data_IF_082857365236
#
_entry.id   IF_082857365236
#
_cell.length_a   1.000
_cell.length_b   1.000
_cell.length_c   1.000
_cell.angle_alpha   90.00
_cell.angle_beta   90.00
_cell.angle_gamma   90.00
#
_symmetry.space_group_name_H-M   'P 1'
#
loop_
_entity.id
_entity.type
_entity.pdbx_description
1 polymer ?
#
# COMPACT_ATOMS: atom_id res chain seq x y z
N UNK A 1 3.16 -3.42 0.18
CA UNK A 1 4.27 -2.48 0.99
C UNK A 1 4.89 -1.10 0.91
N UNK A 2 5.13 -1.33 -0.15
CA UNK A 2 5.23 0.40 -0.02
C UNK A 2 4.95 1.30 0.26
N UNK A 3 3.32 1.60 -0.12
CA UNK A 3 2.53 2.63 1.05
C UNK A 3 2.38 2.67 2.29
N UNK A 4 2.43 1.22 3.05
CA UNK A 4 2.50 1.12 4.08
C UNK A 4 4.16 0.86 5.07
N UNK A 5 5.16 0.97 3.99
CA UNK A 5 6.13 0.96 4.46
C UNK A 5 7.03 1.95 4.13
N UNK A 6 6.76 3.09 3.58
CA UNK A 6 7.28 4.20 2.83
C UNK A 6 8.04 4.12 1.81
N UNK A 7 9.02 4.82 1.61
CA UNK A 7 10.38 4.90 0.88
C UNK A 7 11.45 4.89 1.14
N UNK A 8 12.07 4.57 2.43
CA UNK A 8 12.93 5.01 3.56
C UNK A 8 14.28 3.80 2.93
N UNK A 9 15.23 4.36 2.92
CA UNK A 9 16.38 3.03 3.51
C UNK A 9 16.12 2.33 4.49
N UNK A 10 16.57 1.25 4.26
CA UNK A 10 16.26 0.29 4.96
C UNK A 10 17.78 -0.70 5.17
N UNK A 11 18.57 -0.48 5.96
CA UNK A 11 19.37 -0.96 5.71
C UNK A 11 20.15 -1.76 6.97
N UNK A 12 19.29 -2.04 8.32
CA UNK A 12 19.63 -2.26 9.54
C UNK A 12 18.92 -3.59 9.53
N UNK A 13 19.22 -4.65 10.88
CA UNK A 13 18.47 -6.21 11.27
C UNK A 13 17.29 -5.32 11.98
N UNK A 14 17.28 -4.20 12.26
CA UNK A 14 16.22 -3.80 13.43
C UNK A 14 15.10 -3.35 12.20
N UNK A 15 15.18 -2.79 11.57
CA UNK A 15 14.58 -2.37 10.14
C UNK A 15 13.80 -3.56 9.28
N UNK A 16 14.32 -4.28 9.13
CA UNK A 16 13.83 -5.27 8.59
C UNK A 16 13.31 -6.37 9.55
N UNK A 17 12.95 -6.37 10.70
CA UNK A 17 12.30 -6.97 11.77
C UNK A 17 11.11 -6.50 12.19
N UNK A 18 11.40 -5.02 11.91
CA UNK A 18 9.85 -4.24 11.91
C UNK A 18 9.14 -4.42 10.57
N UNK A 19 9.67 -4.58 9.62
CA UNK A 19 9.02 -4.41 8.18
C UNK A 19 8.21 -5.91 8.17
N UNK A 20 9.20 -7.14 8.69
CA UNK A 20 8.56 -8.19 8.96
C UNK A 20 7.68 -8.25 10.25
N UNK A 21 7.00 -7.79 10.94
CA UNK A 21 6.03 -7.31 11.94
C UNK A 21 5.05 -6.51 11.25
N UNK A 22 5.21 -5.98 10.05
CA UNK A 22 4.00 -4.95 9.66
C UNK A 22 3.49 -5.61 8.43
N UNK A 23 4.36 -6.64 7.75
CA UNK A 23 3.93 -7.79 6.58
C UNK A 23 2.14 -7.83 7.48
N UNK A 24 2.33 -8.93 8.09
CA UNK A 24 0.94 -9.90 8.50
C UNK A 24 -0.66 -8.84 8.86
N UNK A 25 0.07 -7.65 9.82
CA UNK A 25 -1.08 -6.90 9.58
C UNK A 25 -1.62 -5.82 8.78
N UNK A 26 -0.80 -5.83 7.38
CA UNK A 26 -1.05 -4.90 5.97
C UNK A 26 -2.31 -5.86 5.79
N UNK A 27 -1.38 -7.08 5.44
CA UNK A 27 -1.91 -8.51 4.81
C UNK A 27 -4.04 -8.52 5.57
N UNK A 28 -3.37 -8.82 6.61
CA UNK A 28 -4.75 -8.78 7.00
C UNK A 28 -5.50 -7.84 7.16
N UNK A 29 -5.45 -6.89 7.14
CA UNK A 29 -6.08 -5.70 7.49
C UNK A 29 -6.40 -5.58 5.72
N UNK A 30 -5.81 -5.67 4.44
CA UNK A 30 -6.38 -5.25 3.39
C UNK A 30 -7.13 -7.09 2.60
N UNK A 31 -7.11 -8.09 3.33
CA UNK A 31 -7.74 -9.13 2.79
C UNK A 31 -8.96 -9.19 3.41
N UNK A 32 -9.01 -8.87 4.78
CA UNK A 32 -10.50 -9.21 5.41
C UNK A 32 -11.08 -8.04 5.59
N UNK A 33 -10.51 -6.62 5.43
CA UNK A 33 -11.17 -5.79 5.60
C UNK A 33 -11.14 -4.06 5.03
N UNK A 34 -10.72 -4.43 3.76
CA UNK A 34 -10.44 -3.58 2.60
C UNK A 34 -11.31 -3.29 1.13
N UNK A 35 -12.53 -2.86 1.39
CA UNK A 35 -13.39 -3.40 0.50
C UNK A 35 -12.69 -2.70 -1.05
N UNK A 36 -12.08 -3.80 -2.28
CA UNK A 36 -11.73 -2.98 -3.44
C UNK A 36 -12.97 -2.86 -4.70
N UNK A 37 -13.06 -2.31 -5.66
CA UNK A 37 -13.68 -2.14 -6.87
C UNK A 37 -12.75 -2.80 -7.97
N UNK A 38 -13.36 -3.76 -8.41
CA UNK A 38 -12.72 -4.55 -9.66
C UNK A 38 -13.79 -3.87 -11.13
N UNK A 39 -12.99 -3.73 -12.02
CA UNK A 39 -13.71 -3.32 -13.22
C UNK A 39 -14.66 -4.36 -13.51
N UNK A 40 -16.49 -4.44 -14.04
CA UNK A 40 -16.77 -5.64 -14.77
C UNK A 40 -16.87 -5.09 -16.06
N UNK A 41 -17.39 -4.10 -16.83
CA UNK A 41 -17.15 -3.83 -17.69
C UNK A 41 -17.10 -2.24 -18.66
N UNK A 42 -17.85 -1.91 -19.80
CA UNK A 42 -17.53 -0.66 -20.21
C UNK A 42 -18.71 -0.27 -20.67
N UNK A 43 -19.37 0.96 -20.40
CA UNK A 43 -20.08 1.92 -20.82
C UNK A 43 -19.99 2.87 -21.78
N UNK A 44 -20.71 3.78 -22.70
CA UNK A 44 -20.68 4.72 -23.28
C UNK A 44 -21.59 6.32 -22.64
N UNK A 45 -20.28 7.04 -22.40
CA UNK A 45 -20.86 8.45 -21.72
C UNK A 45 -21.99 9.21 -22.48
N UNK A 46 -22.50 10.07 -21.97
CA UNK A 46 -23.91 10.97 -22.47
C UNK A 46 -23.22 11.60 -23.76
N UNK A 47 -21.67 11.44 -23.68
CA UNK A 47 -20.87 12.48 -25.15
C UNK A 47 -20.13 11.18 -26.16
N UNK A 48 -20.50 10.10 -25.72
CA UNK A 48 -20.48 9.34 -26.09
C UNK A 48 -18.56 8.96 -26.21
N UNK A 49 -18.00 9.01 -24.82
CA UNK A 49 -16.65 8.72 -24.78
C UNK A 49 -16.73 7.35 -23.59
N UNK A 50 -15.74 6.30 -24.21
CA UNK A 50 -16.03 4.88 -23.37
C UNK A 50 -15.64 4.81 -21.96
N UNK A 51 -16.43 4.57 -20.85
CA UNK A 51 -16.39 4.81 -19.02
C UNK A 51 -16.52 3.39 -18.50
N UNK A 52 -15.42 3.31 -18.16
CA UNK A 52 -15.32 2.00 -16.68
C UNK A 52 -16.21 2.11 -16.31
N UNK A 53 -17.14 0.73 -15.77
CA UNK A 53 -18.24 0.14 -14.93
C UNK A 53 -17.49 -0.64 -14.02
N UNK A 54 -17.62 -0.43 -13.19
CA UNK A 54 -16.74 -0.70 -11.58
C UNK A 54 -17.94 -1.47 -10.70
N UNK A 55 -18.11 -2.76 -10.16
CA UNK A 55 -18.50 -3.38 -9.12
C UNK A 55 -19.04 -2.47 -7.66
N UNK A 56 -19.69 -2.87 -6.76
CA UNK A 56 -20.26 -2.51 -5.60
C UNK A 56 -18.61 -3.18 -4.75
N UNK A 57 -17.81 -1.62 -3.96
CA UNK A 57 -17.18 -2.42 -3.24
C UNK A 57 -17.45 -3.59 -2.56
N UNK A 58 -16.32 -4.62 -2.53
CA UNK A 58 -16.08 -5.81 -1.80
C UNK A 58 -14.77 -6.20 -1.22
N UNK A 59 -14.33 -6.47 0.29
CA UNK A 59 -12.97 -7.00 0.38
C UNK A 59 -12.83 -8.46 0.09
N UNK A 60 -11.31 -8.65 -0.60
CA UNK A 60 -11.03 -9.81 -0.97
C UNK A 60 -11.59 -11.24 -0.21
N UNK A 61 -11.58 -10.95 1.10
CA UNK A 61 -12.20 -12.04 2.03
C UNK A 61 -13.83 -12.06 1.03
N UNK A 62 -14.28 -11.26 0.91
CA UNK A 62 -15.73 -11.85 0.80
C UNK A 62 -15.89 -12.25 -0.68
N UNK A 63 -15.00 -11.17 -1.78
CA UNK A 63 -14.83 -12.50 -3.24
C UNK A 63 -14.56 -13.62 -3.06
N UNK A 64 -14.04 -13.92 -2.19
CA UNK A 64 -13.36 -15.49 -2.03
C UNK A 64 -14.59 -16.61 -1.69
N UNK A 65 -15.55 -15.78 -0.63
CA UNK A 65 -16.42 -16.60 -0.53
C UNK A 65 -17.69 -16.16 -1.25
N UNK A 66 -18.02 -15.64 -2.07
CA UNK A 66 -18.86 -15.26 -3.52
C UNK A 66 -18.03 -16.16 -4.36
N UNK A 67 -17.16 -16.47 -4.59
CA UNK A 67 -16.53 -17.30 -5.92
C UNK A 67 -17.05 -18.49 -5.08
N UNK A 68 -17.36 -19.25 -4.66
CA UNK A 68 -18.14 -20.80 -4.24
C UNK A 68 -16.95 -21.83 -5.02
N UNK A 69 -15.29 -21.24 -4.53
CA UNK A 69 -14.08 -21.92 -4.55
C UNK A 69 -13.63 -23.00 -3.59
N UNK A 70 -14.29 -22.38 -2.50
CA UNK A 70 -14.07 -23.05 -1.10
C UNK A 70 -14.82 -23.95 -0.84
N UNK A 71 -14.38 -25.39 0.43
CA UNK A 71 -15.11 -26.05 0.97
C UNK A 71 -15.64 -25.71 2.25
N UNK A 72 -16.53 -25.94 3.12
CA UNK A 72 -17.20 -25.77 3.99
C UNK A 72 -16.27 -25.76 5.11
N UNK A 73 -15.38 -26.61 5.33
CA UNK A 73 -14.42 -26.45 6.55
C UNK A 73 -13.18 -25.40 6.14
N UNK A 74 -13.04 -24.54 4.52
CA UNK A 74 -12.02 -23.38 4.65
C UNK A 74 -13.15 -22.47 4.82
N UNK A 75 -14.29 -22.50 4.18
CA UNK A 75 -15.09 -21.01 4.81
C UNK A 75 -14.77 -20.72 6.38
N UNK A 76 -15.18 -22.15 7.32
CA UNK A 76 -15.29 -21.81 8.57
C UNK A 76 -14.15 -21.70 9.07
N UNK A 77 -12.92 -22.36 8.57
CA UNK A 77 -11.65 -21.60 8.84
C UNK A 77 -10.70 -20.30 8.82
N UNK A 78 -11.49 -19.83 7.38
CA UNK A 78 -11.36 -18.33 7.70
C UNK A 78 -12.41 -17.61 8.28
N UNK A 79 -13.78 -18.03 8.67
CA UNK A 79 -14.44 -16.72 9.51
C UNK A 79 -14.01 -16.83 10.93
N UNK A 80 -13.52 -18.28 11.10
CA UNK A 80 -13.13 -18.23 12.44
C UNK A 80 -11.73 -17.22 12.60
N UNK A 81 -10.42 -17.53 11.37
CA UNK A 81 -9.57 -16.55 11.68
C UNK A 81 -9.94 -15.09 12.02
N UNK A 82 -10.76 -14.85 10.94
CA UNK A 82 -11.18 -13.23 10.82
C UNK A 82 -12.21 -13.21 12.06
N UNK A 83 -12.50 -13.54 13.03
CA UNK A 83 -13.38 -13.50 14.17
C UNK A 83 -11.84 -13.01 15.45
N UNK A 84 -11.25 -13.40 15.04
CA UNK A 84 -9.48 -13.09 15.74
C UNK A 84 -9.49 -11.84 15.76
N UNK A 85 -9.21 -11.51 14.35
CA UNK A 85 -8.72 -10.02 13.97
C UNK A 85 -9.53 -9.06 15.20
N UNK A 86 -8.38 -7.97 15.14
CA UNK A 86 -8.91 -6.60 16.12
C UNK A 86 -8.47 -5.28 14.96
N UNK A 87 -9.50 -4.71 14.35
CA UNK A 87 -9.22 -3.95 13.43
C UNK A 87 -8.71 -2.56 13.42
N UNK A 88 -9.23 -2.34 14.75
CA UNK A 88 -8.80 -0.73 15.76
C UNK A 88 -7.29 -1.63 16.48
N UNK A 89 -7.12 -2.45 16.87
CA UNK A 89 -6.02 -2.67 17.63
C UNK A 89 -4.65 -2.88 16.45
N UNK A 90 -5.06 -3.60 15.06
CA UNK A 90 -4.02 -3.85 13.92
C UNK A 90 -3.63 -2.30 13.07
N UNK A 91 -4.62 -1.47 13.53
CA UNK A 91 -4.49 -0.39 12.87
C UNK A 91 -3.47 0.59 13.74
N UNK A 92 -3.52 0.50 15.17
CA UNK A 92 -2.75 1.00 16.31
C UNK A 92 -1.53 0.56 15.94
N UNK A 93 -1.31 -0.82 16.05
CA UNK A 93 -0.20 -1.31 15.72
C UNK A 93 0.39 -0.74 14.22
N UNK A 94 0.15 -0.98 13.51
CA UNK A 94 0.50 -0.70 11.64
C UNK A 94 1.13 0.91 12.52
N UNK A 95 0.58 1.79 12.29
CA UNK A 95 0.82 3.13 13.11
C UNK A 95 2.10 3.22 13.91
N UNK A 96 1.92 2.57 14.92
CA UNK A 96 3.15 2.07 15.64
C UNK A 96 4.53 1.67 15.14
N UNK A 97 4.44 0.78 14.20
CA UNK A 97 5.66 0.34 13.30
C UNK A 97 5.97 1.16 12.44
N UNK A 98 5.00 2.13 11.54
CA UNK A 98 5.33 3.19 10.82
C UNK A 98 6.04 4.22 11.02
N UNK A 99 5.71 4.86 12.40
CA UNK A 99 6.30 5.50 13.31
C UNK A 99 8.09 5.50 13.44
N UNK A 100 8.22 3.98 14.37
CA UNK A 100 9.28 3.34 14.46
C UNK A 100 10.21 3.40 13.38
N UNK A 101 9.41 3.02 11.86
CA UNK A 101 10.82 2.59 10.31
C UNK A 101 10.96 4.44 10.46
N UNK A 102 10.38 5.25 10.74
CA UNK A 102 10.12 6.68 10.24
C UNK A 102 11.42 7.34 10.96
N UNK A 103 10.93 7.08 12.18
CA UNK A 103 12.30 7.36 13.39
C UNK A 103 13.50 7.03 13.08
N UNK A 104 13.59 5.63 12.69
CA UNK A 104 14.84 4.69 12.46
C UNK A 104 15.44 5.05 10.87
N UNK A 105 15.09 5.39 9.89
CA UNK A 105 14.97 4.76 8.61
C UNK A 105 15.27 6.52 7.91
N UNK A 106 14.40 7.70 8.58
CA UNK A 106 13.55 8.70 7.67
C UNK A 106 14.72 9.85 7.48
N UNK A 107 15.59 10.23 8.76
CA UNK A 107 16.68 11.10 8.33
C UNK A 107 17.86 10.51 7.60
N UNK A 108 18.52 9.48 7.45
CA UNK A 108 19.46 8.86 6.98
C UNK A 108 18.60 9.01 5.64
N UNK A 109 17.49 9.05 4.59
CA UNK A 109 17.30 8.60 4.19
C UNK A 109 16.81 10.04 3.17
N UNK A 110 16.46 11.02 4.04
CA UNK A 110 16.69 12.26 3.49
C UNK A 110 17.86 13.07 3.47
N UNK A 111 19.25 12.49 3.97
CA UNK A 111 19.98 13.20 3.99
C UNK A 111 21.22 12.11 1.91
N UNK A 112 20.65 10.87 2.34
CA UNK A 112 20.86 10.75 0.49
C UNK A 112 19.94 11.26 -0.17
N UNK A 113 18.59 11.66 -0.02
CA UNK A 113 17.88 12.34 -1.17
C UNK A 113 18.49 13.63 -1.70
N UNK A 114 19.52 14.21 -0.60
CA UNK A 114 19.48 15.41 -0.89
C UNK A 114 20.94 15.22 -1.43
N UNK A 115 21.80 14.48 -1.55
CA UNK A 115 23.03 14.36 -1.96
C UNK A 115 22.68 13.93 -3.76
N UNK A 116 21.78 13.36 -3.96
CA UNK A 116 21.07 13.02 -4.99
C UNK A 116 20.44 14.10 -5.85
N UNK A 117 20.00 14.67 -5.37
CA UNK A 117 18.85 15.78 -5.51
C UNK A 117 20.04 16.87 -6.79
N UNK A 118 19.94 16.74 -8.12
CA UNK A 118 20.34 17.25 -8.59
C UNK A 118 20.07 18.66 -8.94
N UNK A 119 21.01 19.89 -8.62
CA UNK A 119 21.14 21.39 -8.42
C UNK A 119 20.74 21.71 -10.08
N UNK A 120 20.26 22.60 -10.52
CA UNK A 120 20.53 23.24 -11.55
C UNK A 120 21.70 23.86 -11.76
N UNK A 121 22.17 24.42 -12.62
CA UNK A 121 23.33 24.91 -13.07
C UNK A 121 23.35 26.70 -12.94
N UNK A 122 23.88 27.15 -12.61
CA UNK A 122 23.06 28.60 -12.09
C UNK A 122 23.66 29.47 -13.50
N UNK A 123 22.33 30.00 -14.00
CA UNK A 123 21.99 30.70 -15.15
C UNK A 123 22.77 31.17 -15.84
N UNK A 124 24.08 32.13 -14.79
CA UNK A 124 24.74 32.81 -14.95
C UNK A 124 25.86 32.52 -16.17
N UNK A 125 25.82 31.05 -15.91
CA UNK A 125 27.15 30.48 -16.33
C UNK A 125 26.79 29.78 -17.92
N UNK A 126 25.71 29.45 -18.40
CA UNK A 126 24.82 29.24 -19.25
C UNK A 126 25.34 29.99 -20.70
N UNK A 127 26.45 30.06 -21.34
CA UNK A 127 26.61 30.56 -22.22
C UNK A 127 24.99 30.24 -23.72
N UNK A 128 24.81 30.77 -24.40
CA UNK A 128 23.65 30.45 -25.20
C UNK A 128 24.24 30.80 -26.45
N UNK A 129 24.35 29.94 -26.95
CA UNK A 129 25.15 29.90 -28.57
C UNK A 129 24.05 30.71 -29.21
N UNK A 130 24.44 32.39 -29.68
CA UNK A 130 23.70 32.88 -30.87
C UNK A 130 24.06 32.38 -32.22
N UNK A 131 23.08 31.86 -32.60
CA UNK A 131 22.43 31.65 -33.88
C UNK A 131 23.13 32.87 -35.12
#
# INVERSE_FOLDING_TARGET
>A
MRRYGFYHRYDTATELALLNQLWPLVNDRLNFFTPTKKPEGWATDTVGRRKRLYDKPRSPYQRLLAAGVLNPAQETELAAYKATLKPVAMQRRITEIQQELTRLAGRKTARLEQHIAWKAPDPAGLKTRAS
#
